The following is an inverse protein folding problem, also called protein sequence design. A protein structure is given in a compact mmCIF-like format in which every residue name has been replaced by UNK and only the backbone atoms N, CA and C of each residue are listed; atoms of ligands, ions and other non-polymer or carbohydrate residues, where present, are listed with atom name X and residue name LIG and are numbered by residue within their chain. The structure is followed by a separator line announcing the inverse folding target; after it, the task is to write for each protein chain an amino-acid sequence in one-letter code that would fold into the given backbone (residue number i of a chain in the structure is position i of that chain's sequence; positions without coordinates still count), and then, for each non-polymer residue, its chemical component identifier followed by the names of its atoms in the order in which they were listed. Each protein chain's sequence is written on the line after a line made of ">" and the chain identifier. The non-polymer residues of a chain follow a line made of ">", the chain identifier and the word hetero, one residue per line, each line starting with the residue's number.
data_IF_181563384570
#
_entry.id   IF_181563384570
#
_cell.length_a   1.000
_cell.length_b   1.000
_cell.length_c   1.000
_cell.angle_alpha   90.00
_cell.angle_beta   90.00
_cell.angle_gamma   90.00
#
_symmetry.space_group_name_H-M   'P 1'
#
loop_
_entity.id
_entity.type
_entity.pdbx_description
1 polymer ?
#
# COMPACT_ATOMS: atom_id res chain seq x y z
N UNK A 1 2.62 -14.46 -31.31
CA UNK A 1 2.22 -12.86 -30.36
C UNK A 1 2.21 -13.93 -29.30
N UNK A 2 2.94 -14.62 -28.52
CA UNK A 2 2.34 -15.16 -27.04
C UNK A 2 1.22 -13.82 -26.46
N UNK A 3 0.31 -14.25 -26.67
CA UNK A 3 -0.56 -13.80 -25.39
C UNK A 3 0.20 -13.98 -24.08
N UNK A 4 0.81 -12.61 -23.78
CA UNK A 4 1.19 -12.84 -21.94
C UNK A 4 0.15 -13.27 -21.29
N UNK A 5 -0.26 -14.57 -21.09
CA UNK A 5 -1.29 -14.65 -19.95
C UNK A 5 -1.30 -14.07 -19.00
N UNK A 6 -2.91 -13.43 -18.67
CA UNK A 6 -2.97 -12.58 -17.97
C UNK A 6 -2.03 -13.45 -16.48
N UNK A 7 -1.23 -13.24 -15.35
CA UNK A 7 -1.00 -13.91 -14.21
C UNK A 7 -1.87 -14.72 -13.69
N UNK A 8 -2.19 -15.90 -13.76
CA UNK A 8 -3.08 -16.54 -13.30
C UNK A 8 -3.30 -16.48 -11.79
N UNK A 9 -4.19 -16.08 -11.46
CA UNK A 9 -4.16 -15.67 -9.74
C UNK A 9 -4.26 -17.26 -9.49
N UNK A 10 -3.53 -17.21 -8.02
CA UNK A 10 -3.07 -18.41 -7.43
C UNK A 10 -4.38 -19.20 -7.43
N UNK A 11 -4.44 -20.23 -7.44
CA UNK A 11 -5.29 -21.28 -7.61
C UNK A 11 -6.44 -21.47 -6.21
N UNK A 12 -6.89 -20.21 -6.38
CA UNK A 12 -7.99 -19.73 -5.52
C UNK A 12 -9.29 -20.01 -5.97
N UNK A 13 -10.44 -20.24 -5.79
CA UNK A 13 -11.75 -20.27 -6.49
C UNK A 13 -12.09 -18.93 -6.77
N UNK A 14 -12.54 -18.25 -7.52
CA UNK A 14 -12.91 -16.74 -7.08
C UNK A 14 -13.80 -16.63 -6.30
N UNK A 15 -14.26 -17.73 -5.74
CA UNK A 15 -15.68 -17.47 -4.65
C UNK A 15 -14.68 -17.43 -3.47
N UNK A 16 -13.57 -18.38 -3.40
CA UNK A 16 -12.72 -17.94 -1.95
C UNK A 16 -11.83 -16.75 -2.08
N UNK A 17 -11.44 -16.30 -3.53
CA UNK A 17 -10.72 -14.32 -4.07
C UNK A 17 -11.97 -13.41 -3.21
N UNK A 18 -13.21 -13.54 -3.71
CA UNK A 18 -14.41 -12.84 -3.11
C UNK A 18 -14.40 -12.86 -1.68
N UNK A 19 -14.58 -14.34 -1.35
CA UNK A 19 -14.51 -14.19 0.34
C UNK A 19 -13.81 -13.54 1.43
N UNK A 20 -12.39 -14.01 0.53
CA UNK A 20 -11.20 -13.77 1.35
C UNK A 20 -11.10 -11.91 1.02
N UNK A 21 -11.72 -11.36 -0.09
CA UNK A 21 -11.58 -9.74 0.13
C UNK A 21 -12.95 -9.06 0.80
N UNK A 22 -13.90 -10.25 1.23
CA UNK A 22 -14.85 -9.73 1.74
C UNK A 22 -14.59 -9.56 3.67
N UNK A 23 -13.71 -11.02 3.64
CA UNK A 23 -13.21 -10.84 5.13
C UNK A 23 -12.66 -9.80 5.61
N UNK A 24 -11.81 -9.86 4.52
CA UNK A 24 -10.60 -8.21 4.35
C UNK A 24 -11.50 -7.34 4.91
N UNK A 25 -12.73 -6.76 3.76
CA UNK A 25 -13.54 -5.48 4.71
C UNK A 25 -14.08 -5.97 5.95
N UNK A 26 -14.21 -6.72 6.41
CA UNK A 26 -15.03 -7.05 7.86
C UNK A 26 -14.55 -6.70 8.95
N UNK A 27 -12.98 -7.02 8.75
CA UNK A 27 -12.09 -6.71 9.85
C UNK A 27 -11.18 -5.54 9.59
N UNK A 28 -11.28 -4.56 8.82
CA UNK A 28 -10.42 -3.77 8.36
C UNK A 28 -11.30 -1.83 8.77
N UNK A 29 -11.04 -1.74 9.46
CA UNK A 29 -11.48 -0.17 9.52
C UNK A 29 -11.86 0.64 8.59
N UNK A 30 -13.04 1.33 8.45
CA UNK A 30 -13.56 2.05 7.28
C UNK A 30 -12.70 3.04 6.50
N UNK A 31 -11.50 3.75 7.24
CA UNK A 31 -10.39 4.07 6.72
C UNK A 31 -9.65 3.85 5.74
N UNK A 32 -9.37 2.41 6.05
CA UNK A 32 -8.17 1.31 4.97
C UNK A 32 -9.26 1.28 3.86
N UNK A 33 -10.68 0.89 4.08
CA UNK A 33 -11.33 0.64 2.65
C UNK A 33 -10.98 1.23 1.39
N UNK A 34 -10.83 3.03 1.37
CA UNK A 34 -10.42 3.20 0.30
C UNK A 34 -9.55 3.07 -0.63
N UNK A 35 -8.49 2.00 0.19
CA UNK A 35 -7.26 1.67 -0.39
C UNK A 35 -7.19 -0.27 -1.04
N UNK A 36 -8.52 -0.15 -0.38
CA UNK A 36 -8.23 -1.58 -0.85
C UNK A 36 -8.46 -2.31 -1.91
N UNK A 37 -8.16 -1.64 -2.92
CA UNK A 37 -7.84 -2.28 -4.82
C UNK A 37 -6.15 -1.82 -4.65
N UNK A 38 -5.57 -0.98 -3.91
CA UNK A 38 -4.13 -0.77 -4.44
C UNK A 38 -3.42 -1.93 -3.43
N UNK A 39 -3.72 -2.23 -2.26
CA UNK A 39 -3.38 -3.09 -1.62
C UNK A 39 -3.55 -5.34 -2.49
N UNK A 40 -4.55 -5.08 -3.19
CA UNK A 40 -5.06 -6.64 -3.36
C UNK A 40 -4.25 -6.24 -5.07
N UNK A 41 -3.90 -4.86 -5.59
CA UNK A 41 -2.94 -4.81 -6.68
C UNK A 41 -1.60 -5.45 -6.57
N UNK A 42 -0.67 -5.10 -5.61
CA UNK A 42 0.24 -5.01 -5.24
C UNK A 42 0.75 -5.94 -4.05
N UNK A 43 0.20 -6.75 -3.64
CA UNK A 43 0.17 -7.67 -2.67
C UNK A 43 -0.21 -8.98 -3.33
N UNK A 44 0.91 -9.88 -2.88
CA UNK A 44 -0.03 -11.18 -2.67
C UNK A 44 -0.81 -11.53 -1.87
N UNK A 45 -2.04 -12.50 -1.98
CA UNK A 45 -3.20 -12.74 -1.40
C UNK A 45 -2.90 -12.77 0.24
N UNK A 46 -1.98 -13.86 0.14
CA UNK A 46 -1.68 -14.27 1.83
C UNK A 46 -1.22 -13.09 2.30
N UNK A 47 -0.64 -11.73 1.78
CA UNK A 47 0.19 -11.02 2.65
C UNK A 47 -0.88 -10.17 2.87
N UNK A 48 -2.45 -9.53 2.25
CA UNK A 48 -3.05 -8.33 2.39
C UNK A 48 -3.62 -8.18 3.07
N UNK A 49 -4.21 -9.09 3.85
CA UNK A 49 -4.44 -8.43 5.32
C UNK A 49 -3.68 -8.36 6.47
N UNK A 50 -2.62 -9.15 6.49
CA UNK A 50 -1.41 -8.16 7.70
C UNK A 50 -0.90 -6.54 6.98
N UNK A 51 -0.74 -6.70 5.70
CA UNK A 51 -0.49 -5.21 5.03
C UNK A 51 -1.42 -3.85 5.42
N UNK A 52 -2.97 -4.47 5.17
CA UNK A 52 -3.97 -3.68 5.60
C UNK A 52 -3.46 -3.12 6.87
N UNK A 53 -3.55 -4.06 8.12
CA UNK A 53 -3.64 -3.76 9.52
C UNK A 53 -1.86 -3.12 10.01
N UNK A 54 -1.33 -3.20 9.43
CA UNK A 54 0.14 -2.53 9.08
C UNK A 54 -0.29 -1.08 8.97
N UNK A 55 -0.57 -0.76 7.95
CA UNK A 55 -0.96 0.56 7.36
C UNK A 55 -1.96 1.19 8.61
N UNK A 56 -3.16 0.53 8.50
CA UNK A 56 -3.67 1.24 9.61
C UNK A 56 -3.01 1.52 11.33
N UNK A 57 -2.43 0.75 11.44
CA UNK A 57 -1.25 1.03 12.86
C UNK A 57 -0.50 1.60 12.55
N UNK A 58 0.23 2.10 11.14
CA UNK A 58 1.18 3.18 10.74
C UNK A 58 0.42 4.57 10.90
N UNK A 59 -0.20 4.11 10.14
CA UNK A 59 -1.10 6.00 9.78
C UNK A 59 -2.67 6.45 10.33
N UNK A 60 -2.96 5.13 10.64
CA UNK A 60 -4.82 5.18 10.87
C UNK A 60 -5.44 5.20 8.86
N UNK A 61 -5.00 5.05 8.41
CA UNK A 61 -5.38 5.51 6.81
C UNK A 61 -4.74 7.24 6.58
N UNK A 62 -4.32 7.53 6.89
CA UNK A 62 -3.99 9.05 6.44
C UNK A 62 -2.81 8.79 5.30
N UNK A 63 -2.71 9.32 4.58
CA UNK A 63 -2.31 9.46 2.73
C UNK A 63 -0.97 10.33 3.39
N UNK A 64 -1.53 11.43 3.90
CA UNK A 64 -0.36 12.58 4.53
C UNK A 64 -0.03 12.55 6.11
N UNK A 65 0.02 11.50 6.48
CA UNK A 65 0.57 11.13 8.06
C UNK A 65 2.29 11.36 7.67
N UNK A 66 2.52 12.27 8.83
CA UNK A 66 4.43 12.54 8.82
C UNK A 66 4.62 12.55 10.45
N UNK A 67 5.24 11.64 10.76
CA UNK A 67 6.08 12.27 12.28
C UNK A 67 7.29 12.86 12.08
N UNK A 68 7.26 14.09 12.96
CA UNK A 68 8.41 15.02 13.58
C UNK A 68 9.46 14.63 13.35
N UNK A 69 9.72 13.26 14.49
CA UNK A 69 10.82 12.68 14.84
C UNK A 69 12.09 12.38 14.03
N UNK A 70 11.13 11.16 12.96
CA UNK A 70 12.10 10.32 12.05
C UNK A 70 11.80 10.87 10.90
N UNK A 71 10.72 11.32 10.13
CA UNK A 71 10.42 12.07 9.25
C UNK A 71 9.73 10.99 8.63
N UNK A 72 8.68 9.90 9.27
CA UNK A 72 8.32 8.77 8.67
C UNK A 72 6.44 8.98 7.96
N UNK A 73 6.50 9.08 6.85
CA UNK A 73 5.78 9.50 5.84
C UNK A 73 4.45 8.57 5.02
N UNK A 74 3.46 9.24 4.84
CA UNK A 74 2.01 7.99 4.01
C UNK A 74 1.79 7.20 5.01
N UNK A 75 0.84 6.40 4.05
CA UNK A 75 -0.28 5.24 4.66
C UNK A 75 0.89 4.16 5.46
N UNK A 76 1.79 3.61 5.09
CA UNK A 76 2.80 2.47 5.30
C UNK A 76 4.33 3.40 5.87
N UNK A 77 4.20 4.51 6.15
CA UNK A 77 5.33 5.40 7.22
C UNK A 77 6.61 4.93 6.52
N UNK A 78 6.97 5.48 5.41
CA UNK A 78 8.21 5.39 4.47
C UNK A 78 9.07 6.18 5.34
N UNK A 79 10.74 6.32 5.57
CA UNK A 79 11.33 7.00 5.65
C UNK A 79 12.18 7.42 4.26
N UNK A 80 12.93 8.84 4.03
CA UNK A 80 13.33 8.68 2.90
C UNK A 80 14.66 7.90 2.28
N UNK A 81 15.65 7.41 2.96
CA UNK A 81 16.81 6.26 2.34
C UNK A 81 16.17 5.17 2.13
N UNK A 82 15.46 4.11 3.02
CA UNK A 82 14.48 3.66 2.52
C UNK A 82 14.05 3.53 1.11
N UNK A 83 13.24 4.72 0.97
CA UNK A 83 12.56 4.72 -0.40
C UNK A 83 13.14 5.22 -1.46
N UNK A 84 14.22 5.77 -1.40
CA UNK A 84 15.43 6.20 -2.21
C UNK A 84 15.96 4.74 -2.63
N UNK A 85 16.55 3.96 -1.81
CA UNK A 85 16.66 3.15 -1.87
C UNK A 85 16.09 1.92 -2.94
N UNK A 86 14.68 1.64 -2.61
CA UNK A 86 13.52 0.98 -3.66
C UNK A 86 13.77 1.49 -4.75
N UNK A 87 13.37 2.86 -5.03
CA UNK A 87 13.50 3.97 -5.79
C UNK A 87 14.74 3.70 -7.12
N UNK A 88 15.52 3.56 -6.50
CA UNK A 88 16.83 3.66 -7.42
C UNK A 88 16.72 1.95 -7.47
N UNK A 89 16.83 0.68 -7.12
CA UNK A 89 16.51 -0.62 -7.30
C UNK A 89 15.69 -0.83 -8.73
N UNK A 90 14.51 -0.08 -8.37
CA UNK A 90 13.47 -0.42 -9.05
C UNK A 90 13.41 0.47 -10.79
N UNK A 91 13.67 1.45 -10.46
CA UNK A 91 13.33 2.81 -11.71
C UNK A 91 12.52 3.42 -11.65
N UNK A 92 12.51 3.63 -10.49
CA UNK A 92 10.68 4.02 -9.44
C UNK A 92 10.92 5.48 -8.80
N UNK A 93 9.78 6.38 -8.84
CA UNK A 93 10.38 8.01 -8.57
C UNK A 93 10.92 7.99 -7.25
N UNK A 94 11.88 8.91 -7.15
CA UNK A 94 12.60 9.19 -6.00
C UNK A 94 11.63 10.23 -4.68
N UNK A 95 12.26 9.85 -3.33
CA UNK A 95 11.59 10.79 -2.31
C UNK A 95 11.45 12.41 -2.70
N UNK A 96 10.53 12.85 -2.37
CA UNK A 96 10.19 14.56 -3.18
C UNK A 96 10.03 14.63 -4.63
N UNK A 97 9.76 13.91 -5.42
CA UNK A 97 9.94 13.75 -6.92
C UNK A 97 8.29 14.36 -6.84
N UNK A 98 8.10 14.98 -7.43
CA UNK A 98 6.45 15.51 -7.83
C UNK A 98 6.29 15.00 -9.44
N UNK A 99 5.11 14.03 -8.69
CA UNK A 99 4.26 12.84 -9.70
C UNK A 99 3.15 13.52 -9.90
N UNK A 100 2.34 13.26 -10.94
CA UNK A 100 0.90 13.47 -11.45
C UNK A 100 0.34 12.12 -11.55
N UNK A 101 -0.70 12.53 -10.77
CA UNK A 101 -1.79 11.22 -10.52
C UNK A 101 -3.13 11.80 -11.26
N UNK A 102 -3.79 10.44 -11.90
CA UNK A 102 -5.19 10.94 -11.87
C UNK A 102 -5.87 9.72 -11.04
N UNK A 103 -7.58 10.39 -10.87
CA UNK A 103 -7.98 9.60 -9.78
C UNK A 103 -6.86 8.42 -8.78
N UNK A 104 -5.85 8.61 -8.21
CA UNK A 104 -5.04 8.14 -7.36
C UNK A 104 -4.25 7.04 -8.32
N UNK A 105 -4.07 7.25 -9.36
CA UNK A 105 -2.85 6.79 -9.88
C UNK A 105 -2.16 7.24 -10.91
N UNK A 106 -0.91 7.32 -11.25
CA UNK A 106 0.28 7.69 -12.42
C UNK A 106 -0.52 8.49 -13.60
N UNK A 107 -0.58 9.38 -14.03
CA UNK A 107 -0.52 9.67 -15.40
C UNK A 107 0.56 9.75 -15.97
N UNK A 108 0.24 9.09 -17.33
CA UNK A 108 1.85 8.79 -17.88
C UNK A 108 1.33 9.31 -19.26
N UNK A 109 0.18 9.93 -19.89
CA UNK A 109 0.05 10.57 -21.07
C UNK A 109 0.67 12.16 -21.06
N UNK A 110 1.25 12.25 -22.02
CA UNK A 110 1.90 13.26 -22.78
C UNK A 110 1.07 14.35 -23.28
N UNK A 111 -0.28 15.25 -22.74
CA UNK A 111 -1.02 15.87 -22.87
C UNK A 111 -0.74 16.63 -21.43
N UNK A 112 -1.62 17.79 -21.97
CA UNK A 112 -1.51 18.79 -21.20
C UNK A 112 -2.43 18.87 -20.24
N UNK A 113 -2.56 18.77 -19.07
CA UNK A 113 -3.99 18.29 -18.29
C UNK A 113 -3.89 19.39 -16.78
N UNK A 114 -3.34 20.94 -17.41
CA UNK A 114 -3.89 21.64 -16.89
C UNK A 114 -5.33 22.46 -16.45
N UNK A 115 -6.05 22.21 -15.41
CA UNK A 115 -7.14 22.32 -15.27
C UNK A 115 -8.32 21.30 -15.45
N UNK A 116 -8.12 19.93 -15.37
CA UNK A 116 -8.93 18.56 -16.11
C UNK A 116 -9.23 18.16 -14.31
N UNK A 117 -10.41 17.88 -14.28
CA UNK A 117 -11.04 17.07 -13.25
C UNK A 117 -9.80 15.51 -12.58
N UNK A 118 -9.90 15.86 -11.53
CA UNK A 118 -9.33 14.51 -11.17
C UNK A 118 -7.51 14.25 -11.17
N UNK A 119 -6.68 15.13 -11.40
CA UNK A 119 -5.55 15.61 -11.49
C UNK A 119 -5.28 16.29 -10.66
N UNK A 120 -3.72 15.83 -10.23
CA UNK A 120 -3.37 16.24 -8.91
C UNK A 120 -1.53 16.33 -8.91
N UNK A 121 -0.73 17.46 -9.08
CA UNK A 121 0.73 17.43 -8.65
C UNK A 121 0.81 17.26 -7.14
N UNK A 122 1.55 15.97 -6.61
CA UNK A 122 1.88 15.46 -5.63
C UNK A 122 2.99 15.07 -4.94
N UNK A 123 3.64 15.20 -4.38
CA UNK A 123 4.92 14.59 -4.16
C UNK A 123 4.80 12.91 -3.75
N UNK A 124 5.51 12.04 -4.03
CA UNK A 124 5.33 10.96 -4.42
C UNK A 124 5.40 10.32 -3.26
N UNK A 125 5.87 9.94 -2.54
CA UNK A 125 5.77 9.55 -0.92
C UNK A 125 4.27 9.84 -0.34
N UNK A 126 3.60 10.92 -0.44
CA UNK A 126 2.39 11.01 -0.24
C UNK A 126 1.06 10.52 -0.83
N UNK A 127 1.23 10.12 -2.11
CA UNK A 127 0.34 9.23 -2.69
C UNK A 127 0.21 7.94 -2.71
N UNK A 128 -0.97 6.85 -1.89
CA UNK A 128 -1.18 6.02 -1.64
C UNK A 128 -1.03 4.97 -2.56
N UNK A 129 -0.67 4.85 -4.33
CA UNK A 129 -0.20 4.45 -5.09
C UNK A 129 0.91 3.89 -4.90
N UNK A 130 2.00 4.90 -4.52
CA UNK A 130 3.50 4.47 -4.42
C UNK A 130 3.89 4.20 -3.39
N UNK A 131 3.47 4.65 -2.01
CA UNK A 131 3.42 4.40 -0.79
C UNK A 131 3.43 2.97 -0.40
N UNK A 132 1.96 1.98 -1.13
CA UNK A 132 1.53 0.73 -0.88
C UNK A 132 2.42 0.30 -1.80
N UNK A 133 2.62 0.49 -3.26
CA UNK A 133 3.53 -0.14 -4.38
C UNK A 133 5.26 -0.18 -3.55
N UNK A 134 5.76 0.38 -3.05
CA UNK A 134 6.99 0.70 -2.01
C UNK A 134 6.43 -0.33 -0.83
N UNK A 135 5.69 -0.67 -0.04
CA UNK A 135 5.16 -1.36 0.52
C UNK A 135 5.58 -2.91 0.59
N UNK A 136 4.55 -3.56 -0.70
CA UNK A 136 5.00 -4.60 -1.04
C UNK A 136 6.33 -5.01 -1.84
N UNK A 137 7.00 -4.37 -2.54
CA UNK A 137 8.46 -4.33 -3.34
C UNK A 137 9.28 -4.61 -1.98
N UNK A 138 9.00 -3.86 -0.90
CA UNK A 138 9.64 -4.15 0.24
C UNK A 138 9.69 -5.55 1.22
N UNK A 139 8.47 -6.05 1.06
CA UNK A 139 7.84 -6.82 2.37
C UNK A 139 8.23 -8.14 1.33
N UNK A 140 7.42 -7.99 0.01
CA UNK A 140 7.62 -9.40 -0.78
C UNK A 140 8.96 -9.67 -1.53
N UNK A 141 9.44 -8.52 -1.98
CA UNK A 141 10.51 -8.80 -3.08
C UNK A 141 12.17 -8.61 -2.28
N UNK A 142 12.25 -7.87 -1.38
CA UNK A 142 13.46 -7.42 -0.28
C UNK A 142 13.40 -8.34 0.26
N UNK A 143 12.03 -8.46 1.14
CA UNK A 143 12.79 -8.92 2.56
C UNK A 143 11.51 -10.68 2.46
N UNK A 144 11.62 -11.35 1.57
CA UNK A 144 10.48 -12.32 1.29
C UNK A 144 10.55 -13.44 2.43
N UNK A 145 11.97 -13.74 3.18
CA UNK A 145 12.02 -14.11 4.52
C UNK A 145 11.85 -13.39 6.06
N UNK A 146 11.94 -12.24 5.87
CA UNK A 146 11.74 -11.25 7.08
C UNK A 146 10.75 -10.04 6.52
N UNK A 147 9.48 -10.22 5.99
CA UNK A 147 8.53 -9.53 5.02
C UNK A 147 8.16 -8.69 5.62
N UNK A 148 7.97 -8.06 7.22
CA UNK A 148 7.28 -7.38 7.86
C UNK A 148 8.25 -6.52 8.98
N UNK A 149 10.02 -7.15 8.90
CA UNK A 149 10.88 -6.25 9.57
C UNK A 149 10.84 -4.75 9.70
N UNK A 150 10.61 -4.09 9.10
CA UNK A 150 10.54 -2.33 9.02
C UNK A 150 9.39 -2.05 9.37
N UNK A 151 8.38 -2.81 9.60
CA UNK A 151 6.96 -2.38 10.92
C UNK A 151 6.89 -2.89 12.03
N UNK A 152 8.08 -3.34 12.26
CA UNK A 152 8.25 -4.25 13.61
C UNK A 152 7.89 -3.28 14.68
N UNK A 153 8.34 -2.07 14.99
CA UNK A 153 8.25 -1.13 16.02
C UNK A 153 6.63 -1.41 16.08
N UNK A 154 5.94 -1.15 15.25
CA UNK A 154 4.32 -1.30 15.41
C UNK A 154 3.88 -2.89 15.63
N UNK A 155 4.22 -3.58 15.48
CA UNK A 155 4.02 -4.97 15.37
C UNK A 155 2.82 -5.42 16.66
N UNK A 156 3.34 -4.94 17.62
CA UNK A 156 2.26 -4.56 19.08
C UNK A 156 0.64 -4.58 18.69
N UNK A 157 0.52 -3.95 17.63
CA UNK A 157 -0.52 -3.18 16.77
C UNK A 157 -1.36 -4.55 16.09
N UNK A 158 -0.38 -4.94 15.34
CA UNK A 158 -1.28 -5.37 14.13
C UNK A 158 -0.96 -7.00 13.75
N UNK A 159 -0.29 -7.56 15.12
CA UNK A 159 0.63 -8.96 14.50
C UNK A 159 -0.22 -9.71 15.14
N UNK A 160 -1.20 -9.94 16.40
CA UNK A 160 -2.17 -10.52 17.38
C UNK A 160 -3.29 -9.97 16.85
N UNK A 161 -4.07 -11.40 15.55
CA UNK A 161 -5.07 -10.97 14.80
C UNK A 161 -6.50 -11.26 16.08
N UNK A 162 -6.50 -12.17 16.72
CA UNK A 162 -7.43 -11.84 17.56
C UNK A 162 -7.74 -10.81 18.88
N UNK A 163 -6.24 -10.50 19.60
CA UNK A 163 -6.36 -8.47 19.87
C UNK A 163 -6.89 -7.86 18.84
N UNK A 164 -6.50 -7.73 17.41
CA UNK A 164 -7.33 -6.52 16.13
C UNK A 164 -8.60 -6.87 16.06
N UNK A 165 -8.79 -7.97 16.08
CA UNK A 165 -10.19 -8.18 15.66
C UNK A 165 -11.36 -7.90 16.91
N UNK A 166 -11.39 -8.42 18.38
CA UNK A 166 -11.55 -7.13 19.06
C UNK A 166 -11.44 -6.11 19.57
N UNK A 167 -10.50 -5.11 19.22
CA UNK A 167 -10.30 -3.91 18.86
C UNK A 167 -11.50 -3.50 17.39
N UNK A 168 -11.01 -3.57 16.93
CA UNK A 168 -11.67 -2.99 15.56
C UNK A 168 -12.90 -3.88 14.81
N UNK A 169 -13.13 -4.30 15.18
CA UNK A 169 -14.25 -5.20 14.60
C UNK A 169 -15.77 -4.44 14.48
N UNK A 170 -15.72 -3.64 15.30
CA UNK A 170 -16.95 -2.57 15.22
C UNK A 170 -16.57 -1.07 15.29
N UNK A 171 -15.72 -0.79 14.53
CA UNK A 171 -15.38 0.13 13.84
C UNK A 171 -15.34 0.50 12.48
#
# INVERSE_FOLDING_TARGET
>A
LATLGTPEAPNLSETQQISNYVECQNNVPEKMLQYSSLYIEFFDYENIDTAVRIGWCESRGKSTAYRNDNGDTGVMQFVSWTWNWIAESYDLPMWDEWVIMRWGRPYTENKTYKHDIGFEQVKVQYTPYYNIMFASILAEDIYNRTQWRDWNSSKWCWEDVDKWNKKWRNE
#
